data_IF_098252231133
#
_entry.id   IF_098252231133
#
_cell.length_a   1.000
_cell.length_b   1.000
_cell.length_c   1.000
_cell.angle_alpha   90.00
_cell.angle_beta   90.00
_cell.angle_gamma   90.00
#
_symmetry.space_group_name_H-M   'P 1'
#
loop_
_entity.id
_entity.type
_entity.pdbx_description
1 polymer ?
#
# COMPACT_ATOMS: atom_id res chain seq x y z
N UNK A 1 -2.50 -9.46 -6.17
CA UNK A 1 -1.47 -10.10 -6.08
C UNK A 1 -0.95 -8.87 -6.59
N UNK A 2 0.66 -8.50 -5.53
CA UNK A 2 1.21 -7.54 -6.07
C UNK A 2 2.01 -7.92 -6.78
N UNK A 3 2.87 -6.74 -7.97
CA UNK A 3 3.35 -7.20 -8.98
C UNK A 3 4.25 -5.70 -9.03
N UNK A 4 5.54 -6.54 -9.39
CA UNK A 4 6.34 -5.28 -9.56
C UNK A 4 6.36 -4.49 -10.57
N UNK A 5 6.71 -3.40 -11.01
CA UNK A 5 6.77 -2.23 -11.93
C UNK A 5 6.89 -3.32 -13.59
N UNK A 6 7.70 -4.34 -13.44
CA UNK A 6 7.79 -5.25 -14.32
C UNK A 6 6.68 -6.29 -14.95
N UNK A 7 5.84 -6.38 -14.38
CA UNK A 7 4.12 -7.22 -13.94
C UNK A 7 4.37 -8.40 -13.17
N UNK A 8 5.70 -8.80 -12.70
CA UNK A 8 6.19 -10.17 -12.08
C UNK A 8 5.64 -9.65 -10.80
N UNK A 9 4.88 -11.07 -10.39
CA UNK A 9 4.19 -11.09 -8.77
C UNK A 9 5.46 -11.03 -8.13
N UNK A 10 5.11 -10.49 -6.79
CA UNK A 10 6.17 -10.20 -5.49
C UNK A 10 5.62 -11.08 -4.84
N UNK A 11 6.39 -12.17 -4.41
CA UNK A 11 6.10 -13.11 -3.49
C UNK A 11 5.47 -12.27 -2.18
N UNK A 12 5.73 -11.53 -2.54
CA UNK A 12 6.03 -10.65 -0.73
C UNK A 12 4.38 -10.15 0.03
N UNK A 13 3.16 -10.77 -0.48
CA UNK A 13 2.23 -10.79 0.87
C UNK A 13 1.48 -9.58 0.15
N UNK A 14 2.18 -8.73 -0.05
CA UNK A 14 0.93 -7.10 -0.48
C UNK A 14 -0.26 -7.61 -1.66
N UNK A 15 -0.90 -6.48 -1.34
CA UNK A 15 -1.98 -6.24 -2.68
C UNK A 15 -1.93 -4.75 -2.39
N UNK A 16 -1.90 -4.00 -3.62
CA UNK A 16 -2.16 -2.71 -4.12
C UNK A 16 -3.46 -2.29 -4.84
N UNK A 17 -4.23 -1.52 -4.38
CA UNK A 17 -5.51 -1.46 -5.29
C UNK A 17 -5.78 0.43 -5.26
N UNK A 18 -6.50 0.78 -6.25
CA UNK A 18 -7.03 2.19 -6.09
C UNK A 18 -7.60 2.52 -4.66
N UNK A 19 -6.96 3.77 -4.39
CA UNK A 19 -7.64 4.15 -2.55
C UNK A 19 -9.13 5.03 -2.85
N UNK A 20 -9.27 4.96 -1.78
CA UNK A 20 -10.74 6.43 -1.81
C UNK A 20 -10.45 7.58 -2.53
N UNK A 21 -9.15 7.80 -1.97
CA UNK A 21 -8.94 9.58 -2.80
C UNK A 21 -8.27 9.60 -4.13
N UNK A 22 -8.78 10.47 -4.70
CA UNK A 22 -8.26 10.57 -6.68
C UNK A 22 -6.20 10.69 -6.02
N UNK A 23 -6.01 9.80 -6.57
CA UNK A 23 -4.26 9.76 -6.63
C UNK A 23 -3.93 9.10 -5.05
N UNK A 24 -4.63 8.54 -4.37
CA UNK A 24 -3.91 7.38 -3.66
C UNK A 24 -4.14 6.54 -3.79
N UNK A 25 -3.31 5.27 -2.80
CA UNK A 25 -3.24 3.89 -3.49
C UNK A 25 -3.23 3.01 -2.11
N UNK A 26 -4.25 2.43 -2.15
CA UNK A 26 -4.17 1.22 -0.76
C UNK A 26 -3.33 0.19 -0.80
N UNK A 27 -2.84 0.00 -0.38
CA UNK A 27 -1.85 -1.05 0.10
C UNK A 27 -2.34 -2.25 1.28
N UNK A 28 -2.62 -2.98 1.20
CA UNK A 28 -3.30 -4.28 1.91
C UNK A 28 -2.39 -5.47 2.22
N UNK A 29 -2.00 -5.96 3.47
CA UNK A 29 -1.23 -7.11 3.61
C UNK A 29 -2.12 -8.49 3.29
N UNK A 30 -1.71 -9.62 2.12
CA UNK A 30 -2.65 -10.40 2.13
C UNK A 30 -1.84 -11.77 2.99
N UNK A 31 -0.82 -11.60 3.02
CA UNK A 31 0.05 -12.66 3.70
C UNK A 31 0.68 -13.55 2.33
N UNK A 32 1.94 -13.72 3.20
CA UNK A 32 2.98 -14.84 2.09
C UNK A 32 1.95 -16.38 1.69
N UNK A 33 1.68 -17.04 0.82
CA UNK A 33 0.68 -18.09 0.13
C UNK A 33 1.59 -19.17 1.25
N UNK A 34 0.55 -19.48 1.79
CA UNK A 34 0.70 -20.86 3.23
C UNK A 34 1.32 -20.34 4.90
N UNK A 35 1.32 -19.27 5.06
CA UNK A 35 1.35 -19.19 6.68
C UNK A 35 0.85 -17.86 7.10
N UNK A 36 0.44 -17.42 8.37
CA UNK A 36 -0.69 -17.39 8.79
C UNK A 36 -0.83 -15.53 9.10
N UNK A 37 -1.24 -14.88 7.82
CA UNK A 37 -1.27 -13.86 7.02
C UNK A 37 -1.20 -12.62 8.66
N UNK A 38 -2.18 -12.80 9.49
CA UNK A 38 -2.48 -12.07 11.00
C UNK A 38 -1.22 -11.35 11.57
N UNK A 39 -0.08 -12.25 11.83
CA UNK A 39 0.63 -11.88 12.72
C UNK A 39 1.55 -10.71 12.12
N UNK A 40 2.21 -10.92 10.91
CA UNK A 40 2.98 -10.61 10.04
C UNK A 40 2.35 -9.15 9.23
N UNK A 41 1.02 -9.08 9.68
CA UNK A 41 0.72 -7.67 8.97
C UNK A 41 0.79 -6.76 9.41
N UNK A 42 0.84 -6.72 11.18
CA UNK A 42 1.50 -5.42 11.37
C UNK A 42 2.72 -4.76 11.63
N UNK A 43 3.86 -5.56 11.68
CA UNK A 43 5.34 -5.77 10.94
C UNK A 43 5.46 -5.38 9.61
N UNK A 44 4.91 -5.89 8.96
CA UNK A 44 4.74 -5.62 7.53
C UNK A 44 4.42 -4.47 6.79
N UNK A 45 3.10 -3.76 7.36
CA UNK A 45 2.59 -2.45 7.18
C UNK A 45 3.37 -1.32 7.85
N UNK A 46 4.33 -2.11 9.05
CA UNK A 46 4.83 -0.58 9.41
C UNK A 46 6.05 -0.81 8.98
N UNK A 47 7.13 -1.77 8.30
CA UNK A 47 7.98 -1.56 7.76
C UNK A 47 7.79 -0.90 6.48
N UNK A 48 6.62 -1.12 5.58
CA UNK A 48 6.26 -0.65 4.29
C UNK A 48 5.90 1.37 4.52
N UNK A 49 5.42 1.22 5.65
CA UNK A 49 4.66 2.60 6.12
C UNK A 49 6.24 3.48 6.04
N UNK A 50 7.18 3.08 6.91
CA UNK A 50 8.72 3.54 6.79
C UNK A 50 9.32 3.69 5.55
N UNK A 51 9.32 2.76 4.82
CA UNK A 51 10.17 2.58 4.18
C UNK A 51 9.68 3.73 2.81
N UNK A 52 8.01 3.92 2.57
CA UNK A 52 7.07 5.01 1.82
C UNK A 52 7.64 6.39 2.51
N UNK A 53 7.42 6.16 3.64
CA UNK A 53 7.63 7.79 4.36
C UNK A 53 9.24 8.37 3.94
N UNK A 54 10.13 7.96 4.09
CA UNK A 54 11.64 8.29 3.76
C UNK A 54 11.64 8.31 2.12
N UNK A 55 11.02 7.65 1.27
CA UNK A 55 10.71 8.63 0.02
C UNK A 55 9.59 9.69 -0.04
N UNK A 56 9.17 10.12 0.96
CA UNK A 56 8.86 11.38 1.00
C UNK A 56 6.79 11.07 0.69
N UNK A 57 6.83 10.28 0.71
CA UNK A 57 5.33 9.65 0.16
C UNK A 57 4.07 9.78 1.85
N UNK A 58 2.91 9.89 1.87
CA UNK A 58 2.55 10.34 2.80
C UNK A 58 1.40 8.77 3.02
N UNK A 59 1.69 8.08 3.85
CA UNK A 59 1.07 6.98 4.81
C UNK A 59 0.24 7.10 5.72
N UNK A 60 -0.79 6.63 5.46
CA UNK A 60 -2.21 6.52 6.48
C UNK A 60 -2.77 5.04 7.04
N UNK A 61 -2.35 4.78 8.00
CA UNK A 61 -2.25 3.60 8.37
C UNK A 61 -4.04 2.94 9.23
N UNK A 62 -5.33 2.79 8.17
CA UNK A 62 -6.52 2.53 8.66
C UNK A 62 -6.76 0.94 9.39
N UNK A 63 -7.70 1.41 10.09
CA UNK A 63 -7.92 -0.74 10.33
C UNK A 63 -9.31 -0.33 9.36
N UNK A 64 -9.47 -1.46 8.63
CA UNK A 64 -10.54 -1.77 7.62
C UNK A 64 -11.62 -3.12 8.44
N UNK A 65 -12.91 -3.31 7.34
CA UNK A 65 -13.82 -4.23 7.61
C UNK A 65 -13.15 -5.65 8.28
N UNK A 66 -13.52 -5.84 9.01
CA UNK A 66 -12.73 -7.11 9.72
C UNK A 66 -11.43 -7.54 10.36
N UNK A 67 -11.78 -6.28 10.85
CA UNK A 67 -10.36 -6.38 11.74
C UNK A 67 -8.53 -6.18 10.45
N UNK A 68 -8.99 -6.12 9.58
CA UNK A 68 -7.49 -6.28 9.06
C UNK A 68 -7.21 -4.87 8.43
N UNK A 69 -5.93 -4.42 8.20
CA UNK A 69 -4.92 -3.38 8.22
C UNK A 69 -4.68 -2.91 6.65
N UNK A 70 -5.09 -1.78 6.90
CA UNK A 70 -4.36 -0.86 5.24
C UNK A 70 -3.31 0.07 5.66
N UNK A 71 -2.73 0.39 4.33
CA UNK A 71 -2.23 1.94 4.58
C UNK A 71 -2.65 2.30 3.16
N UNK A 72 -3.40 3.39 3.29
CA UNK A 72 -3.81 4.59 2.17
C UNK A 72 -2.58 5.08 1.99
N UNK A 73 -1.49 5.27 0.61
CA UNK A 73 -0.70 6.27 0.58
C UNK A 73 -0.88 7.15 -0.47
N UNK A 74 -0.80 8.61 0.02
CA UNK A 74 -0.86 9.10 -1.39
C UNK A 74 0.29 9.98 -2.12
N UNK A 75 0.87 10.30 -2.61
CA UNK A 75 2.37 10.70 -3.56
C UNK A 75 2.29 11.87 -2.91
N UNK A 76 3.77 12.77 -2.79
CA UNK A 76 4.25 13.92 -2.39
C UNK A 76 3.72 14.98 -3.10
N UNK A 77 3.24 16.01 -2.61
CA UNK A 77 2.21 17.08 -3.23
C UNK A 77 2.83 17.44 -4.61
N UNK A 78 3.90 17.12 -4.73
CA UNK A 78 4.64 17.84 -6.46
C UNK A 78 4.49 16.35 -7.62
N UNK A 79 3.90 14.99 -6.83
CA UNK A 79 3.81 14.15 -8.09
C UNK A 79 2.30 14.19 -8.45
N UNK A 80 1.59 14.49 -7.62
CA UNK A 80 0.07 14.33 -7.76
C UNK A 80 -0.80 15.83 -8.93
N UNK A 81 0.28 16.43 -9.56
CA UNK A 81 0.39 17.66 -10.57
C UNK A 81 0.76 17.02 -11.38
N UNK A 82 -0.87 16.36 -12.48
CA UNK A 82 -0.58 16.37 -14.26
C UNK A 82 -1.26 15.36 -14.41
N UNK A 83 -2.80 15.50 -14.36
CA UNK A 83 -3.65 15.16 -15.44
C UNK A 83 -5.54 15.60 -14.72
N UNK A 84 -5.85 16.91 -15.63
CA UNK A 84 -5.50 16.90 -16.81
C UNK A 84 -6.88 18.66 -16.40
N UNK A 85 -6.13 19.76 -17.23
CA UNK A 85 -6.94 20.83 -17.57
C UNK A 85 -7.38 20.64 -19.37
N UNK A 86 -8.27 20.64 -19.57
CA UNK A 86 -9.18 20.36 -21.21
C UNK A 86 -10.73 20.76 -20.81
#
# INVERSE_FOLDING_TARGET
>A
SAVDPSGRRVSAGYRVSSGETAGSVRVEWTGPPGSGAAHDEEEALAGCASALRDLGWTVLLYRGPRRRRYLEVEPPSGLSGGRGRA
#
